data_IF_418953690231
#
_entry.id   IF_418953690231
#
_cell.length_a   1.000
_cell.length_b   1.000
_cell.length_c   1.000
_cell.angle_alpha   90.00
_cell.angle_beta   90.00
_cell.angle_gamma   90.00
#
_symmetry.space_group_name_H-M   'P 1'
#
loop_
_entity.id
_entity.type
_entity.pdbx_description
1 polymer ?
#
# COMPACT_ATOMS: atom_id res chain seq x y z
N UNK A 1 43.42 19.15 4.57
CA UNK A 1 42.04 18.42 4.62
C UNK A 1 41.36 18.04 3.21
N UNK A 2 41.24 17.34 2.69
CA UNK A 2 41.04 17.32 1.73
C UNK A 2 39.22 17.43 1.30
N UNK A 3 39.17 18.92 1.28
CA UNK A 3 38.16 19.51 1.02
C UNK A 3 37.16 19.18 -0.21
N UNK A 4 36.85 18.10 -0.57
CA UNK A 4 35.51 17.55 -1.48
C UNK A 4 34.85 18.36 -1.21
N UNK A 5 34.53 19.33 -2.16
CA UNK A 5 33.05 20.07 -1.91
C UNK A 5 31.71 19.73 -2.05
N UNK A 6 30.65 20.11 -0.96
CA UNK A 6 29.31 19.30 -0.75
C UNK A 6 28.99 19.14 -2.07
N UNK A 7 28.35 18.16 -2.64
CA UNK A 7 27.65 17.82 -3.80
C UNK A 7 25.96 17.86 -3.31
N UNK A 8 25.91 18.56 -4.51
CA UNK A 8 24.10 19.51 -4.57
C UNK A 8 23.04 17.93 -4.72
N UNK A 9 22.26 17.61 -3.43
CA UNK A 9 21.65 16.74 -3.70
C UNK A 9 20.23 17.00 -5.20
N UNK A 10 19.86 16.11 -5.88
CA UNK A 10 18.78 15.53 -6.56
C UNK A 10 18.08 16.38 -6.35
N UNK A 11 17.41 17.34 -6.82
CA UNK A 11 15.82 17.22 -6.90
C UNK A 11 14.67 17.00 -6.79
N UNK A 12 13.80 16.85 -5.45
CA UNK A 12 12.43 16.11 -5.59
C UNK A 12 11.61 17.07 -5.48
N UNK A 13 10.42 16.87 -6.50
CA UNK A 13 9.20 17.67 -6.09
C UNK A 13 8.88 16.91 -5.16
N UNK A 14 7.71 18.21 -4.24
CA UNK A 14 7.00 18.33 -3.35
C UNK A 14 5.57 17.24 -3.78
N UNK A 15 5.25 16.17 -2.95
CA UNK A 15 3.85 15.94 -3.39
C UNK A 15 2.86 17.02 -2.80
N UNK A 16 1.71 16.53 -3.91
CA UNK A 16 0.81 17.29 -4.11
C UNK A 16 -0.28 16.72 -3.54
N UNK A 17 -0.74 17.19 -1.99
CA UNK A 17 -1.17 16.76 -1.07
C UNK A 17 -2.59 16.91 -1.15
N UNK A 18 -3.27 17.80 -2.18
CA UNK A 18 -4.18 17.97 -2.35
C UNK A 18 -5.18 17.08 -3.41
N UNK A 19 -4.35 16.74 -4.39
CA UNK A 19 -5.04 15.43 -5.53
C UNK A 19 -5.09 14.41 -4.72
N UNK A 20 -3.59 14.17 -3.61
CA UNK A 20 -3.53 13.23 -2.87
C UNK A 20 -5.25 12.81 -1.95
N UNK A 21 -5.48 13.83 -1.28
CA UNK A 21 -6.57 13.58 -0.76
C UNK A 21 -7.76 13.47 -1.09
N UNK A 22 -7.91 14.19 -2.97
CA UNK A 22 -9.62 13.80 -3.52
C UNK A 22 -9.42 12.41 -4.01
N UNK A 23 -8.08 11.87 -4.21
CA UNK A 23 -8.39 10.25 -5.30
C UNK A 23 -8.78 9.58 -3.76
N UNK A 24 -8.06 9.62 -2.29
CA UNK A 24 -8.54 8.98 -1.10
C UNK A 24 -10.09 9.12 -1.13
N UNK A 25 -10.07 10.15 -1.22
CA UNK A 25 -11.89 10.04 -1.37
C UNK A 25 -12.37 9.55 -1.92
N UNK A 26 -11.99 9.69 -3.12
CA UNK A 26 -12.95 9.31 -4.63
C UNK A 26 -13.04 7.57 -4.27
N UNK A 27 -11.92 7.05 -4.14
CA UNK A 27 -11.61 5.95 -3.64
C UNK A 27 -12.23 5.36 -2.39
N UNK A 28 -12.66 5.92 -0.87
CA UNK A 28 -13.23 5.93 -0.02
C UNK A 28 -15.00 5.82 -0.30
N UNK A 29 -15.22 6.61 -1.48
CA UNK A 29 -16.83 6.34 -1.28
C UNK A 29 -17.24 5.23 -2.31
N UNK A 30 -16.19 4.83 -3.07
CA UNK A 30 -16.22 3.69 -3.60
C UNK A 30 -16.65 2.32 -2.73
N UNK A 31 -15.53 2.43 -2.42
CA UNK A 31 -15.41 1.41 -1.03
C UNK A 31 -16.70 1.25 -0.09
N UNK A 32 -17.04 2.58 -0.06
CA UNK A 32 -18.33 2.63 0.94
C UNK A 32 -19.64 1.98 0.12
N UNK A 33 -19.67 2.64 -0.98
CA UNK A 33 -20.65 2.02 -1.97
C UNK A 33 -20.95 0.15 -2.10
N UNK A 34 -19.88 -0.27 -2.63
CA UNK A 34 -19.04 -1.47 -2.75
C UNK A 34 -19.91 -2.31 -1.51
N UNK A 35 -19.17 -1.82 -0.35
CA UNK A 35 -19.36 -2.50 0.95
C UNK A 35 -20.80 -2.74 1.29
N UNK A 36 -21.41 -1.41 0.73
CA UNK A 36 -23.46 -1.36 1.40
C UNK A 36 -24.04 -2.93 0.28
N UNK A 37 -23.18 -2.83 -0.48
CA UNK A 37 -24.01 -3.73 -1.41
C UNK A 37 -23.69 -5.14 -1.00
N UNK A 38 -22.26 -5.18 -0.62
CA UNK A 38 -21.75 -6.17 -0.07
C UNK A 38 -22.69 -7.08 1.25
N UNK A 39 -22.54 -5.92 2.06
CA UNK A 39 -23.24 -6.21 3.05
C UNK A 39 -24.95 -7.03 2.93
N UNK A 40 -26.01 -5.68 2.05
CA UNK A 40 -27.07 -6.32 1.84
C UNK A 40 -26.82 -8.09 0.87
N UNK A 41 -25.75 -8.28 0.41
CA UNK A 41 -25.73 -9.21 -0.46
C UNK A 41 -25.70 -10.31 0.46
N UNK A 42 -24.41 -9.89 1.69
CA UNK A 42 -24.23 -11.19 2.88
C UNK A 42 -25.91 -11.29 3.97
N UNK A 43 -26.12 -10.25 3.90
CA UNK A 43 -27.59 -10.47 4.76
C UNK A 43 -28.65 -11.36 3.77
N UNK A 44 -29.17 -10.90 2.57
CA UNK A 44 -29.88 -12.14 1.87
C UNK A 44 -29.35 -13.55 2.11
N UNK A 45 -27.99 -13.77 2.14
CA UNK A 45 -27.42 -14.81 2.31
C UNK A 45 -27.54 -15.52 3.67
N UNK A 46 -27.59 -14.70 4.84
CA UNK A 46 -27.51 -15.22 5.98
C UNK A 46 -29.38 -15.53 5.81
N UNK A 47 -30.08 -14.86 5.26
CA UNK A 47 -31.36 -15.28 5.43
C UNK A 47 -31.96 -16.47 4.46
N UNK A 48 -30.92 -16.97 3.69
CA UNK A 48 -31.58 -18.23 3.21
C UNK A 48 -31.45 -19.00 4.08
N UNK A 49 -32.88 -20.54 3.71
CA UNK A 49 -32.82 -21.12 4.66
C UNK A 49 -31.84 -22.20 4.94
N UNK A 50 -31.45 -22.50 6.49
CA UNK A 50 -30.06 -23.38 6.29
C UNK A 50 -30.36 -25.27 5.92
N UNK A 51 -30.02 -25.40 4.58
CA UNK A 51 -29.99 -26.52 4.21
C UNK A 51 -30.88 -27.18 4.26
N UNK A 52 -32.18 -27.42 3.27
CA UNK A 52 -33.41 -28.42 3.72
C UNK A 52 -33.30 -29.65 3.71
N UNK A 53 -33.53 -29.95 4.36
CA UNK A 53 -33.91 -31.88 4.43
C UNK A 53 -34.37 -32.36 3.65
N UNK A 54 -32.91 -32.81 2.95
CA UNK A 54 -32.71 -33.98 2.07
C UNK A 54 -33.86 -35.49 2.17
N UNK A 55 -34.12 -35.67 3.14
CA UNK A 55 -34.81 -37.03 3.51
C UNK A 55 -35.76 -37.24 2.83
N UNK A 56 -37.17 -36.43 2.51
CA UNK A 56 -38.04 -36.76 1.75
C UNK A 56 -37.54 -37.14 0.25
N UNK A 57 -36.83 -36.55 -0.36
CA UNK A 57 -36.40 -36.99 -1.35
C UNK A 57 -35.57 -38.08 -1.34
N UNK A 58 -34.42 -38.13 -0.69
CA UNK A 58 -33.66 -39.58 -0.57
C UNK A 58 -35.14 -40.87 -0.04
N UNK A 59 -35.86 -40.42 0.63
CA UNK A 59 -37.64 -41.42 0.35
C UNK A 59 -37.85 -41.80 0.17
N UNK A 60 -38.32 -40.42 -1.24
CA UNK A 60 -39.22 -41.07 -3.10
C UNK A 60 -37.83 -41.68 -3.28
N UNK A 61 -37.02 -41.03 -3.56
CA UNK A 61 -35.84 -42.37 -4.15
C UNK A 61 -36.04 -43.47 -3.88
N UNK A 62 -35.96 -43.95 -2.66
CA UNK A 62 -35.79 -45.21 -2.21
C UNK A 62 -37.45 -45.94 -2.72
N UNK A 63 -38.78 -45.50 -2.42
CA UNK A 63 -39.54 -45.82 -3.05
C UNK A 63 -39.90 -45.90 -4.78
N UNK A 64 -39.17 -45.10 -5.62
CA UNK A 64 -39.76 -44.89 -5.92
C UNK A 64 -37.98 -46.20 -7.43
N UNK A 65 -37.04 -46.55 -6.59
CA UNK A 65 -36.53 -48.12 -6.49
C UNK A 65 -36.83 -49.04 -6.19
N UNK A 66 -38.02 -49.19 -4.98
CA UNK A 66 -38.32 -50.28 -4.82
C UNK A 66 -39.86 -50.86 -5.53
N UNK A 67 -40.27 -49.46 -6.34
CA UNK A 67 -41.41 -49.90 -7.49
C UNK A 67 -40.77 -50.27 -8.34
N UNK A 68 -39.43 -49.79 -8.73
CA UNK A 68 -38.60 -50.34 -9.69
C UNK A 68 -38.82 -51.60 -10.00
N UNK A 69 -38.01 -52.12 -8.70
CA UNK A 69 -37.74 -53.63 -8.61
C UNK A 69 -38.89 -54.18 -8.49
N UNK A 70 -40.07 -53.89 -7.99
CA UNK A 70 -41.37 -54.46 -7.95
C UNK A 70 -41.72 -54.64 -9.41
N UNK A 71 -41.75 -53.82 -10.08
CA UNK A 71 -41.94 -53.88 -12.00
C UNK A 71 -41.25 -54.66 -12.78
N UNK A 72 -39.74 -54.60 -12.75
CA UNK A 72 -38.98 -55.62 -12.96
C UNK A 72 -38.98 -56.77 -12.71
N UNK A 73 -39.49 -57.45 -11.44
CA UNK A 73 -40.27 -58.70 -11.33
C UNK A 73 -41.46 -58.66 -11.32
N UNK A 74 -42.03 -58.21 -11.66
CA UNK A 74 -43.72 -58.55 -12.21
C UNK A 74 -43.13 -58.57 -13.81
N UNK A 75 -42.58 -57.97 -14.31
CA UNK A 75 -42.70 -58.39 -15.70
C UNK A 75 -41.91 -59.77 -16.25
N UNK A 76 -40.84 -59.59 -15.10
CA UNK A 76 -39.92 -61.26 -14.92
C UNK A 76 -41.08 -62.39 -14.75
N UNK A 77 -41.98 -62.36 -13.86
CA UNK A 77 -43.26 -63.41 -13.68
C UNK A 77 -44.06 -63.32 -14.84
N UNK A 78 -44.34 -62.36 -15.38
CA UNK A 78 -45.20 -61.99 -16.46
C UNK A 78 -44.49 -62.71 -17.43
N UNK A 79 -43.71 -62.41 -17.66
CA UNK A 79 -42.63 -63.55 -19.35
C UNK A 79 -42.65 -64.40 -19.23
N UNK A 80 -42.57 -64.67 -17.80
CA UNK A 80 -42.40 -66.82 -17.57
C UNK A 80 -42.96 -67.26 -17.96
N UNK A 81 -44.90 -66.54 -17.30
CA UNK A 81 -45.80 -67.12 -17.53
C UNK A 81 -46.40 -67.21 -18.62
N UNK A 82 -46.18 -66.23 -19.76
CA UNK A 82 -46.20 -65.89 -21.44
C UNK A 82 -45.77 -67.16 -21.66
N UNK A 83 -44.36 -67.19 -21.62
CA UNK A 83 -43.67 -68.55 -22.29
C UNK A 83 -44.30 -69.97 -21.94
N UNK A 84 -44.92 -69.92 -20.43
CA UNK A 84 -45.63 -71.35 -20.23
C UNK A 84 -46.99 -71.53 -21.17
N UNK A 85 -47.33 -70.17 -21.21
CA UNK A 85 -48.43 -70.51 -21.72
C UNK A 85 -48.79 -70.67 -23.70
N UNK A 86 -47.57 -69.99 -24.25
CA UNK A 86 -47.37 -70.11 -25.43
C UNK A 86 -46.60 -72.04 -25.80
N UNK A 87 -46.40 -72.40 -24.88
CA UNK A 87 -45.88 -73.83 -24.77
C UNK A 87 -46.27 -75.00 -24.68
N UNK A 88 -47.66 -74.20 -24.04
CA UNK A 88 -48.73 -75.50 -23.49
C UNK A 88 -49.86 -75.17 -24.67
N UNK A 89 -50.04 -74.11 -25.37
CA UNK A 89 -50.96 -73.64 -25.85
C UNK A 89 -49.84 -74.64 -27.39
N UNK A 90 -48.16 -74.87 -27.85
CA UNK A 90 -47.93 -75.50 -28.80
C UNK A 90 -48.22 -77.00 -28.90
N UNK A 91 -47.94 -77.09 -27.59
CA UNK A 91 -48.52 -78.56 -27.33
C UNK A 91 -49.68 -79.14 -27.32
N UNK A 92 -51.33 -78.40 -26.85
CA UNK A 92 -52.14 -78.50 -27.69
C UNK A 92 -52.15 -78.40 -29.18
N UNK A 93 -51.47 -77.88 -29.55
CA UNK A 93 -51.91 -77.59 -30.79
C UNK A 93 -51.07 -78.89 -32.03
N UNK A 94 -50.12 -79.39 -31.42
CA UNK A 94 -49.49 -80.15 -31.66
C UNK A 94 -50.06 -81.84 -31.55
N UNK A 95 -50.78 -82.01 -30.61
CA UNK A 95 -51.45 -83.29 -30.04
C UNK A 95 -53.07 -83.03 -30.85
N UNK A 96 -53.41 -81.97 -30.58
CA UNK A 96 -54.55 -81.78 -31.81
C UNK A 96 -54.44 -82.14 -32.74
N UNK A 97 -53.19 -81.89 -34.02
CA UNK A 97 -52.89 -82.22 -35.01
C UNK A 97 -52.31 -83.49 -35.38
N UNK A 98 -51.97 -84.37 -34.23
CA UNK A 98 -51.58 -85.62 -33.84
C UNK A 98 -53.20 -86.41 -34.17
N UNK A 99 -54.09 -85.89 -33.32
CA UNK A 99 -55.18 -86.55 -32.88
C UNK A 99 -56.01 -86.37 -34.39
N UNK A 100 -56.47 -85.01 -35.17
CA UNK A 100 -56.37 -84.89 -36.20
C UNK A 100 -56.08 -86.21 -37.67
N UNK A 101 -55.02 -86.17 -37.60
CA UNK A 101 -53.84 -87.15 -38.57
C UNK A 101 -54.41 -88.22 -38.33
N UNK A 102 -54.65 -89.05 -36.85
CA UNK A 102 -54.84 -90.27 -36.72
C UNK A 102 -56.56 -90.58 -37.16
N UNK A 103 -57.34 -89.90 -36.37
CA UNK A 103 -59.07 -89.45 -37.19
C UNK A 103 -59.53 -89.73 -38.42
N UNK A 104 -58.62 -89.17 -39.43
CA UNK A 104 -58.49 -89.26 -40.89
C UNK A 104 -57.66 -90.80 -41.50
N UNK A 105 -56.81 -91.02 -40.79
CA UNK A 105 -56.56 -92.56 -40.84
C UNK A 105 -57.56 -94.03 -40.03
N UNK A 106 -58.20 -93.98 -39.54
CA UNK A 106 -58.95 -94.57 -38.80
C UNK A 106 -60.15 -94.17 -38.58
N UNK A 107 -61.68 -95.13 -39.42
CA UNK A 107 -62.47 -95.33 -39.27
C UNK A 107 -63.71 -95.12 -38.04
N UNK A 108 -63.24 -95.77 -37.03
CA UNK A 108 -63.92 -95.65 -35.51
C UNK A 108 -63.39 -95.10 -34.23
N UNK A 109 -64.33 -94.32 -33.70
CA UNK A 109 -63.92 -93.20 -32.66
C UNK A 109 -63.78 -93.61 -31.13
N UNK A 110 -64.00 -94.01 -30.81
CA UNK A 110 -63.89 -95.11 -29.56
C UNK A 110 -63.54 -96.60 -29.74
N UNK A 111 -63.14 -96.93 -27.74
CA UNK A 111 -62.43 -98.52 -27.98
C UNK A 111 -63.26 -99.73 -27.92
N UNK A 112 -64.49 -99.00 -27.49
CA UNK A 112 -65.98 -99.36 -27.30
C UNK A 112 -66.49 -99.74 -28.87
N UNK A 113 -66.60 -99.26 -29.91
CA UNK A 113 -66.91 -99.67 -31.53
C UNK A 113 -65.77 -100.50 -32.50
N UNK A 114 -64.77 -100.32 -31.77
CA UNK A 114 -64.23 -101.19 -32.26
C UNK A 114 -64.40 -102.14 -31.44
N UNK A 115 -64.37 -102.90 -30.61
CA UNK A 115 -64.32 -103.61 -29.42
C UNK A 115 -66.17 -104.81 -30.23
N UNK A 116 -67.08 -103.52 -30.14
CA UNK A 116 -68.46 -104.71 -31.10
C UNK A 116 -67.84 -104.55 -32.36
N UNK A 117 -67.00 -104.26 -33.27
CA UNK A 117 -66.86 -104.44 -34.45
C UNK A 117 -65.85 -105.60 -34.32
N UNK A 118 -65.10 -106.03 -33.56
CA UNK A 118 -64.17 -107.13 -33.30
C UNK A 118 -65.33 -108.60 -33.37
N UNK A 119 -66.24 -108.29 -32.08
CA UNK A 119 -66.90 -109.52 -31.94
C UNK A 119 -68.03 -109.93 -32.45
N UNK A 120 -68.80 -108.83 -33.79
CA UNK A 120 -69.57 -108.99 -34.49
C UNK A 120 -68.47 -110.03 -35.62
N UNK A 121 -67.13 -109.50 -36.11
CA UNK A 121 -66.66 -110.42 -36.96
C UNK A 121 -66.19 -111.56 -36.21
N UNK A 122 -65.46 -111.93 -35.39
CA UNK A 122 -65.45 -113.17 -34.42
C UNK A 122 -66.74 -114.22 -33.97
N UNK A 123 -68.08 -113.67 -33.77
CA UNK A 123 -69.31 -113.97 -34.15
C UNK A 123 -69.58 -114.58 -35.80
N UNK A 124 -69.41 -114.15 -36.83
CA UNK A 124 -69.46 -114.17 -37.93
C UNK A 124 -68.34 -115.45 -38.58
N UNK A 125 -67.37 -115.47 -37.93
CA UNK A 125 -66.39 -116.52 -38.21
C UNK A 125 -67.09 -117.65 -37.02
N UNK A 126 -67.66 -117.81 -36.01
CA UNK A 126 -68.24 -118.80 -35.59
C UNK A 126 -69.51 -119.59 -35.79
N UNK A 127 -69.81 -118.78 -37.01
CA UNK A 127 -71.32 -119.11 -37.78
C UNK A 127 -71.08 -119.85 -39.13
N UNK A 128 -70.13 -119.81 -39.09
CA UNK A 128 -69.19 -121.30 -40.45
C UNK A 128 -69.06 -119.79 -41.85
N UNK A 129 -68.19 -119.31 -42.10
CA UNK A 129 -68.04 -118.74 -43.35
C UNK A 129 -67.15 -119.50 -44.35
N UNK A 130 -67.21 -119.54 -45.45
CA UNK A 130 -65.85 -119.58 -46.82
C UNK A 130 -64.42 -119.43 -45.98
N UNK A 131 -63.49 -120.09 -46.27
CA UNK A 131 -62.16 -119.50 -46.13
C UNK A 131 -61.71 -119.07 -46.29
N UNK A 132 -61.77 -118.07 -48.00
CA UNK A 132 -61.75 -117.23 -48.31
C UNK A 132 -62.11 -115.62 -47.00
N UNK A 133 -63.27 -115.61 -46.87
CA UNK A 133 -63.72 -114.83 -46.19
C UNK A 133 -63.73 -114.50 -44.75
N UNK A 134 -63.58 -116.10 -44.33
CA UNK A 134 -62.50 -116.50 -42.71
C UNK A 134 -61.26 -115.20 -42.69
N UNK A 135 -60.50 -115.37 -43.60
CA UNK A 135 -59.05 -115.43 -43.91
C UNK A 135 -58.94 -113.17 -44.26
N UNK A 136 -60.30 -113.13 -45.01
CA UNK A 136 -60.63 -111.50 -44.99
C UNK A 136 -60.78 -110.90 -43.57
N UNK A 137 -61.68 -111.84 -42.80
CA UNK A 137 -62.42 -111.64 -41.15
C UNK A 137 -61.49 -111.31 -40.34
N UNK A 138 -60.45 -112.17 -40.30
CA UNK A 138 -59.46 -112.81 -39.57
C UNK A 138 -58.35 -111.39 -39.92
N UNK A 139 -58.40 -110.91 -41.17
CA UNK A 139 -57.34 -109.83 -41.70
C UNK A 139 -58.00 -108.54 -40.67
N UNK A 140 -59.03 -108.04 -41.04
CA UNK A 140 -60.37 -107.44 -40.41
C UNK A 140 -59.66 -107.18 -39.36
N UNK A 141 -60.13 -108.32 -38.26
CA UNK A 141 -59.80 -108.23 -36.74
C UNK A 141 -58.93 -108.05 -36.30
N UNK A 142 -57.54 -108.90 -37.14
CA UNK A 142 -55.84 -108.01 -37.20
C UNK A 142 -55.92 -106.53 -37.23
N UNK A 143 -56.34 -105.94 -38.05
CA UNK A 143 -56.04 -104.55 -38.07
C UNK A 143 -57.03 -103.30 -37.34
N UNK A 144 -58.27 -104.10 -37.00
CA UNK A 144 -59.25 -103.70 -36.07
C UNK A 144 -58.39 -104.06 -34.65
N UNK A 145 -57.75 -104.44 -33.93
CA UNK A 145 -56.92 -104.88 -32.97
C UNK A 145 -55.94 -103.78 -32.77
N UNK A 146 -55.04 -104.00 -34.13
CA UNK A 146 -54.06 -102.71 -34.01
C UNK A 146 -54.50 -101.13 -33.86
N UNK A 147 -56.06 -100.88 -34.41
CA UNK A 147 -56.59 -99.45 -34.40
C UNK A 147 -56.83 -99.15 -33.07
N UNK A 148 -57.21 -100.25 -32.38
CA UNK A 148 -57.82 -100.04 -31.08
C UNK A 148 -57.04 -99.52 -30.26
N UNK A 149 -55.63 -100.15 -30.27
CA UNK A 149 -54.39 -99.41 -29.59
C UNK A 149 -54.16 -97.76 -30.22
N UNK A 150 -54.11 -98.11 -31.14
CA UNK A 150 -54.16 -96.30 -31.92
C UNK A 150 -55.35 -95.63 -31.35
N UNK A 151 -56.79 -95.86 -30.76
CA UNK A 151 -57.46 -95.13 -30.46
C UNK A 151 -57.56 -94.97 -29.04
N UNK A 152 -56.94 -96.12 -28.24
CA UNK A 152 -56.12 -95.84 -27.11
C UNK A 152 -55.45 -94.94 -26.75
N UNK A 153 -54.82 -94.53 -27.79
CA UNK A 153 -53.84 -93.77 -27.64
C UNK A 153 -54.08 -92.14 -28.16
N UNK A 154 -55.20 -91.74 -28.67
CA UNK A 154 -55.89 -90.93 -29.00
C UNK A 154 -56.71 -90.35 -27.96
N UNK A 155 -57.52 -91.36 -26.82
CA UNK A 155 -58.26 -91.05 -25.77
C UNK A 155 -57.14 -90.87 -24.93
N UNK A 156 -55.96 -91.21 -24.70
CA UNK A 156 -54.76 -90.59 -23.88
C UNK A 156 -54.78 -89.35 -24.02
N UNK A 157 -54.29 -88.93 -25.75
CA UNK A 157 -54.12 -87.85 -26.02
C UNK A 157 -55.19 -86.63 -25.78
N UNK A 158 -56.05 -87.17 -25.64
CA UNK A 158 -57.42 -86.21 -25.22
C UNK A 158 -57.59 -85.76 -23.79
N UNK A 159 -57.35 -86.89 -22.90
CA UNK A 159 -57.22 -86.71 -21.72
C UNK A 159 -56.02 -85.59 -21.37
N UNK A 160 -55.33 -85.88 -22.17
CA UNK A 160 -53.79 -84.94 -21.69
C UNK A 160 -54.34 -83.44 -22.00
N UNK A 161 -54.91 -83.16 -23.21
CA UNK A 161 -55.28 -82.02 -24.03
C UNK A 161 -56.32 -81.64 -23.02
N UNK A 162 -57.06 -82.12 -22.62
CA UNK A 162 -57.85 -81.50 -21.46
C UNK A 162 -57.15 -80.85 -20.45
N UNK A 163 -56.39 -81.53 -19.47
CA UNK A 163 -55.70 -81.22 -18.68
C UNK A 163 -55.00 -79.93 -18.92
N UNK A 164 -53.90 -80.40 -20.00
CA UNK A 164 -53.24 -78.70 -20.33
C UNK A 164 -54.01 -77.85 -20.72
N UNK A 165 -55.17 -77.79 -20.90
CA UNK A 165 -56.33 -76.74 -21.33
C UNK A 165 -56.66 -76.33 -20.12
N UNK A 166 -57.30 -77.35 -18.94
CA UNK A 166 -57.26 -77.00 -17.25
C UNK A 166 -56.10 -75.75 -16.98
N UNK A 167 -54.85 -76.13 -17.14
CA UNK A 167 -53.60 -75.43 -16.52
C UNK A 167 -53.66 -73.99 -17.14
N UNK A 168 -53.41 -74.43 -18.23
CA UNK A 168 -53.41 -73.08 -19.23
C UNK A 168 -55.02 -71.82 -18.90
N UNK A 169 -56.16 -72.42 -18.17
CA UNK A 169 -56.96 -71.49 -17.70
C UNK A 169 -56.77 -71.03 -16.75
N UNK A 170 -56.42 -71.59 -15.83
CA UNK A 170 -55.53 -71.51 -14.77
C UNK A 170 -54.75 -70.56 -14.58
N UNK A 171 -53.58 -70.75 -15.54
CA UNK A 171 -52.17 -69.98 -15.49
C UNK A 171 -52.78 -68.44 -15.88
N UNK A 172 -53.63 -68.64 -16.83
CA UNK A 172 -54.43 -67.23 -17.25
C UNK A 172 -55.22 -66.10 -16.58
N UNK A 173 -55.70 -66.92 -15.67
CA UNK A 173 -56.67 -66.12 -14.78
C UNK A 173 -55.38 -65.87 -13.15
N UNK A 174 -54.43 -66.23 -13.52
CA UNK A 174 -53.25 -65.88 -12.70
C UNK A 174 -52.43 -64.23 -13.05
N UNK A 175 -52.55 -63.97 -14.17
CA UNK A 175 -51.70 -62.78 -14.89
C UNK A 175 -52.54 -62.00 -14.25
N UNK A 176 -52.14 -61.26 -13.29
CA UNK A 176 -53.08 -60.12 -12.32
C UNK A 176 -52.25 -58.32 -12.62
N UNK A 177 -53.19 -58.11 -13.87
CA UNK A 177 -52.88 -57.12 -14.66
C UNK A 177 -53.19 -56.02 -13.48
N UNK A 178 -54.14 -55.75 -12.81
CA UNK A 178 -54.31 -54.80 -11.74
C UNK A 178 -53.08 -54.70 -11.20
N UNK A 179 -52.25 -55.19 -10.38
CA UNK A 179 -51.37 -54.79 -9.35
C UNK A 179 -50.24 -53.65 -10.63
N UNK A 180 -49.67 -54.51 -11.61
CA UNK A 180 -49.01 -53.70 -12.44
C UNK A 180 -49.29 -52.32 -12.78
N UNK A 181 -50.50 -52.35 -13.22
CA UNK A 181 -51.29 -50.79 -13.57
C UNK A 181 -51.54 -49.91 -12.20
N UNK A 182 -51.80 -50.12 -10.99
CA UNK A 182 -51.33 -49.49 -9.58
C UNK A 182 -49.90 -49.08 -9.21
N UNK A 183 -48.79 -50.13 -9.78
CA UNK A 183 -47.67 -49.92 -9.30
C UNK A 183 -46.87 -48.78 -10.31
N UNK A 184 -47.58 -48.76 -11.88
CA UNK A 184 -47.51 -47.90 -12.56
C UNK A 184 -48.16 -46.57 -12.36
N UNK A 185 -49.29 -46.27 -11.84
CA UNK A 185 -49.95 -45.05 -11.36
C UNK A 185 -49.28 -44.47 -10.78
N UNK A 186 -48.91 -45.34 -9.40
CA UNK A 186 -48.18 -45.08 -8.10
C UNK A 186 -46.92 -44.45 -8.32
N UNK A 187 -46.00 -45.07 -9.05
CA UNK A 187 -44.71 -44.59 -9.95
C UNK A 187 -44.56 -43.26 -10.71
N UNK A 188 -45.38 -43.18 -11.29
CA UNK A 188 -46.00 -41.67 -12.04
C UNK A 188 -46.17 -40.42 -11.45
N UNK A 189 -47.18 -41.18 -10.13
CA UNK A 189 -47.35 -39.79 -9.09
C UNK A 189 -46.23 -39.66 -8.41
N UNK A 190 -45.37 -40.34 -7.93
CA UNK A 190 -44.36 -39.95 -6.74
C UNK A 190 -43.22 -39.63 -8.29
N UNK A 191 -42.99 -39.78 -9.04
CA UNK A 191 -41.83 -39.20 -9.95
C UNK A 191 -42.03 -37.75 -10.26
N UNK A 192 -43.79 -37.15 -10.55
CA UNK A 192 -44.14 -36.12 -10.74
C UNK A 192 -43.34 -35.27 -9.50
N UNK A 193 -44.23 -36.08 -8.36
CA UNK A 193 -43.67 -35.35 -6.63
C UNK A 193 -41.84 -34.99 -6.77
N UNK A 194 -41.30 -35.83 -7.22
CA UNK A 194 -39.82 -35.92 -7.32
C UNK A 194 -39.17 -34.90 -8.13
N UNK A 195 -39.89 -34.95 -9.32
CA UNK A 195 -39.41 -34.04 -9.98
C UNK A 195 -39.79 -32.55 -9.73
N UNK A 196 -40.52 -32.06 -9.22
CA UNK A 196 -41.28 -30.79 -8.90
C UNK A 196 -40.09 -30.55 -7.52
N UNK A 197 -40.17 -31.54 -6.42
CA UNK A 197 -39.02 -31.11 -5.52
C UNK A 197 -37.49 -30.79 -5.55
N UNK A 198 -37.02 -31.60 -7.27
CA UNK A 198 -36.07 -31.70 -8.03
C UNK A 198 -35.51 -30.31 -8.23
N UNK A 199 -36.65 -29.68 -9.09
CA UNK A 199 -37.09 -28.29 -9.88
C UNK A 199 -36.98 -27.22 -8.76
N UNK A 200 -37.57 -27.27 -7.72
CA UNK A 200 -37.52 -26.65 -6.65
C UNK A 200 -36.37 -26.42 -6.21
N UNK A 201 -35.70 -27.36 -5.86
CA UNK A 201 -34.15 -27.71 -4.90
C UNK A 201 -33.61 -26.87 -6.20
N UNK A 202 -33.29 -26.99 -7.19
CA UNK A 202 -32.67 -26.60 -8.57
C UNK A 202 -32.67 -25.20 -8.52
N UNK A 203 -33.82 -24.45 -8.46
CA UNK A 203 -34.25 -23.37 -8.75
C UNK A 203 -33.60 -22.18 -7.37
N UNK A 204 -33.64 -22.72 -6.23
CA UNK A 204 -33.43 -22.45 -4.62
C UNK A 204 -31.81 -22.43 -4.98
N UNK A 205 -31.19 -23.70 -5.94
CA UNK A 205 -29.60 -23.48 -5.55
C UNK A 205 -28.85 -22.59 -6.55
N UNK A 206 -30.05 -22.45 -7.63
CA UNK A 206 -29.59 -21.64 -8.70
C UNK A 206 -29.60 -19.96 -7.86
N UNK A 207 -29.98 -19.91 -7.71
CA UNK A 207 -30.52 -18.29 -6.49
C UNK A 207 -29.67 -17.94 -5.86
N UNK A 208 -29.26 -19.15 -4.90
CA UNK A 208 -28.55 -18.84 -4.09
C UNK A 208 -26.98 -18.88 -4.71
N UNK A 209 -26.58 -19.98 -5.34
CA UNK A 209 -25.23 -19.55 -6.62
C UNK A 209 -25.49 -18.25 -6.78
N UNK A 210 -26.15 -17.57 -7.80
CA UNK A 210 -25.98 -16.31 -7.95
C UNK A 210 -25.80 -15.43 -6.63
N UNK A 211 -26.34 -15.40 -5.89
CA UNK A 211 -25.91 -14.37 -4.41
C UNK A 211 -24.72 -14.89 -4.13
N UNK A 212 -23.96 -15.91 -3.92
CA UNK A 212 -22.31 -16.25 -3.69
C UNK A 212 -21.67 -15.64 -4.82
N UNK A 213 -22.14 -15.80 -5.91
CA UNK A 213 -21.39 -15.24 -6.97
C UNK A 213 -21.06 -13.38 -7.43
N UNK A 214 -22.26 -13.07 -6.63
CA UNK A 214 -22.57 -11.53 -6.69
C UNK A 214 -21.57 -11.11 -4.94
N UNK A 215 -21.64 -11.92 -4.53
CA UNK A 215 -20.77 -12.00 -3.45
C UNK A 215 -19.31 -11.66 -3.11
N UNK A 216 -18.91 -12.79 -4.09
CA UNK A 216 -17.76 -12.66 -4.62
C UNK A 216 -17.01 -11.95 -5.26
N UNK A 217 -17.62 -11.56 -6.34
CA UNK A 217 -17.28 -10.38 -6.95
C UNK A 217 -17.37 -9.13 -6.51
N UNK A 218 -18.54 -8.49 -5.42
CA UNK A 218 -18.06 -7.74 -4.69
C UNK A 218 -16.99 -7.15 -3.75
N UNK A 219 -16.53 -8.77 -3.32
CA UNK A 219 -15.44 -9.20 -2.49
C UNK A 219 -14.25 -8.44 -3.50
N UNK A 220 -14.09 -9.10 -4.44
CA UNK A 220 -13.34 -9.04 -5.61
C UNK A 220 -12.47 -7.94 -5.48
N UNK A 221 -14.13 -6.76 -5.80
CA UNK A 221 -13.93 -5.19 -6.60
C UNK A 221 -13.13 -4.30 -4.86
N UNK A 222 -13.66 -4.96 -3.63
CA UNK A 222 -13.60 -4.39 -2.96
C UNK A 222 -12.25 -4.72 -2.41
N UNK A 223 -11.85 -5.13 -2.56
CA UNK A 223 -10.23 -5.88 -1.96
C UNK A 223 -9.37 -5.06 -3.25
N UNK A 224 -9.52 -5.14 -3.97
CA UNK A 224 -9.17 -4.20 -5.70
C UNK A 224 -9.26 -2.24 -5.58
N UNK A 225 -10.07 -1.83 -4.74
CA UNK A 225 -10.40 -1.04 -4.33
C UNK A 225 -9.44 -0.58 -2.74
N UNK A 226 -9.38 -1.46 -2.23
CA UNK A 226 -8.72 -1.61 -1.36
C UNK A 226 -7.31 -1.69 -1.44
N UNK A 227 -6.55 -2.35 -2.71
CA UNK A 227 -5.17 -2.63 -2.69
C UNK A 227 -4.73 -0.98 -3.42
N UNK A 228 -5.65 -0.26 -4.22
CA UNK A 228 -5.61 0.97 -5.08
C UNK A 228 -5.12 2.01 -3.84
N UNK A 229 -6.11 1.86 -2.79
CA UNK A 229 -5.94 2.78 -1.40
C UNK A 229 -4.58 2.79 -0.95
N UNK A 230 -4.06 1.09 -0.39
CA UNK A 230 -3.03 0.76 -0.06
C UNK A 230 -1.40 1.21 -0.65
N UNK A 231 -1.63 1.20 -2.17
CA UNK A 231 -0.76 1.77 -3.07
C UNK A 231 -0.56 3.02 -3.12
N UNK A 232 -1.66 3.90 -3.29
CA UNK A 232 -1.75 5.16 -3.08
C UNK A 232 -1.40 6.02 -2.35
N UNK A 233 -1.23 5.33 -0.77
CA UNK A 233 -0.71 5.44 0.05
C UNK A 233 0.53 5.65 0.58
N UNK A 234 1.32 4.33 -0.08
CA UNK A 234 2.35 3.99 0.33
C UNK A 234 3.16 4.70 -0.81
N UNK A 235 2.44 5.34 -2.52
CA UNK A 235 3.48 6.14 -3.09
C UNK A 235 3.83 7.51 -2.53
N UNK A 236 2.44 7.86 -1.73
CA UNK A 236 2.50 9.38 -1.22
C UNK A 236 3.49 9.16 -0.27
N UNK A 237 3.55 7.90 0.92
CA UNK A 237 4.49 7.93 1.84
C UNK A 237 5.93 7.85 1.20
N UNK A 238 6.15 7.36 0.03
CA UNK A 238 7.39 7.41 -0.78
C UNK A 238 8.26 8.46 -1.09
N UNK A 239 7.32 8.84 -1.85
CA UNK A 239 7.53 10.27 -2.68
C UNK A 239 7.72 11.40 -1.65
N UNK A 240 6.81 11.42 -0.51
CA UNK A 240 6.72 12.31 0.74
C UNK A 240 8.53 12.30 1.66
N UNK A 241 8.66 10.73 1.71
CA UNK A 241 9.88 10.42 2.51
C UNK A 241 11.11 10.99 1.27
N UNK A 242 11.20 10.26 0.54
CA UNK A 242 11.87 10.91 -0.47
C UNK A 242 12.32 12.99 -0.88
N UNK A 243 10.98 13.79 -0.55
CA UNK A 243 11.19 14.90 -0.52
C UNK A 243 11.60 14.99 0.90
N UNK A 244 11.35 14.63 1.66
CA UNK A 244 11.85 15.04 3.23
C UNK A 244 13.54 14.50 3.55
N UNK A 245 14.03 13.79 3.00
CA UNK A 245 15.38 13.15 2.93
C UNK A 245 15.99 14.47 1.76
N UNK A 246 15.39 14.75 0.84
CA UNK A 246 16.24 15.70 -0.44
C UNK A 246 16.25 16.69 0.92
N UNK A 247 15.36 17.21 1.25
CA UNK A 247 15.30 18.45 1.89
C UNK A 247 16.46 18.63 3.67
N UNK A 248 16.55 17.93 3.98
CA UNK A 248 17.64 16.65 4.97
C UNK A 248 18.66 17.35 4.51
N UNK A 249 19.23 16.91 3.28
CA UNK A 249 20.53 16.69 2.74
C UNK A 249 20.93 18.24 1.94
N UNK A 250 19.84 18.88 1.85
CA UNK A 250 19.64 20.09 1.13
C UNK A 250 19.92 21.10 2.60
N UNK A 251 19.56 21.18 3.96
CA UNK A 251 19.81 21.69 5.10
C UNK A 251 21.07 21.52 5.82
N UNK A 252 21.68 20.22 5.22
CA UNK A 252 22.66 19.66 6.13
C UNK A 252 24.11 19.88 4.56
N UNK A 253 23.82 20.66 3.30
CA UNK A 253 24.32 20.78 2.16
C UNK A 253 24.65 22.34 2.41
N UNK A 254 23.63 22.99 2.95
CA UNK A 254 24.03 24.40 3.17
C UNK A 254 24.60 24.75 4.67
N UNK A 255 24.61 23.98 5.84
CA UNK A 255 25.01 23.98 6.96
C UNK A 255 26.62 23.72 7.28
N UNK A 256 27.25 22.99 5.83
CA UNK A 256 28.47 22.17 5.85
C UNK A 256 29.12 23.74 4.99
N UNK A 257 28.06 24.09 4.07
CA UNK A 257 29.07 25.56 3.29
C UNK A 257 29.02 26.47 4.12
N UNK A 258 27.92 26.96 5.04
CA UNK A 258 28.10 27.84 5.64
C UNK A 258 29.10 27.88 6.81
N UNK A 259 29.46 26.84 7.21
CA UNK A 259 30.48 26.14 8.37
C UNK A 259 32.53 26.27 7.46
N UNK A 260 32.03 25.95 6.67
CA UNK A 260 33.22 26.23 5.72
C UNK A 260 33.55 27.38 5.27
N UNK A 261 32.66 28.50 4.68
CA UNK A 261 33.02 30.01 4.60
C UNK A 261 32.87 30.92 6.12
N UNK A 262 32.64 30.36 6.94
CA UNK A 262 32.86 31.11 8.48
C UNK A 262 34.44 30.34 9.09
N UNK A 263 34.96 29.19 8.41
CA UNK A 263 36.17 28.78 8.76
C UNK A 263 36.85 29.97 8.11
N UNK A 264 36.43 29.81 6.83
CA UNK A 264 37.64 30.49 5.86
C UNK A 264 37.46 32.37 6.13
N UNK A 265 36.29 32.79 6.41
CA UNK A 265 36.14 34.12 6.89
C UNK A 265 37.20 34.18 8.39
N UNK A 266 37.20 33.13 9.39
CA UNK A 266 37.92 33.27 10.33
C UNK A 266 39.56 33.53 9.83
N UNK A 267 39.97 32.25 9.61
CA UNK A 267 41.13 32.69 8.86
C UNK A 267 41.28 33.57 8.54
N UNK A 268 41.07 34.44 7.12
CA UNK A 268 41.28 35.61 6.84
C UNK A 268 41.52 36.56 7.89
N UNK A 269 40.45 36.62 8.69
CA UNK A 269 40.28 37.28 9.89
C UNK A 269 41.64 37.55 10.42
N UNK A 270 42.06 36.24 11.03
CA UNK A 270 43.18 36.09 12.01
C UNK A 270 44.76 36.79 11.42
N UNK A 271 44.14 36.15 9.48
CA UNK A 271 45.37 36.63 8.93
C UNK A 271 45.32 38.08 8.85
N UNK A 272 44.04 38.76 8.18
CA UNK A 272 44.57 40.71 9.07
C UNK A 272 44.65 40.73 9.93
N UNK A 273 44.14 40.14 10.94
CA UNK A 273 45.02 40.91 12.29
C UNK A 273 46.19 40.52 12.55
N UNK A 274 47.00 39.75 12.11
CA UNK A 274 47.79 39.57 12.67
C UNK A 274 48.66 40.45 11.03
N UNK A 275 48.19 40.79 10.05
CA UNK A 275 49.13 41.73 9.55
C UNK A 275 49.21 43.13 10.17
N UNK A 276 47.73 43.72 10.49
CA UNK A 276 47.38 44.91 11.16
C UNK A 276 48.67 44.74 12.21
N UNK A 277 48.74 43.73 13.35
CA UNK A 277 49.44 44.12 14.64
C UNK A 277 50.81 44.05 13.45
N UNK A 278 51.67 43.26 12.65
CA UNK A 278 52.50 44.10 11.94
C UNK A 278 53.11 45.49 11.51
N UNK A 279 51.84 46.03 10.85
CA UNK A 279 51.77 46.64 10.25
C UNK A 279 51.86 48.16 11.43
N UNK A 280 51.00 47.61 12.21
CA UNK A 280 51.16 48.80 13.17
C UNK A 280 52.71 49.25 14.60
N UNK A 281 53.20 47.84 14.58
CA UNK A 281 54.62 47.74 14.95
C UNK A 281 55.44 47.82 14.14
N UNK A 282 55.01 48.34 12.63
CA UNK A 282 56.05 48.85 11.74
C UNK A 282 55.93 50.14 11.69
N UNK A 283 54.77 50.92 12.25
CA UNK A 283 55.30 52.60 12.66
C UNK A 283 56.18 52.75 13.38
N UNK A 284 56.87 54.00 13.03
CA UNK A 284 58.00 54.57 13.84
C UNK A 284 57.93 55.01 14.84
N UNK A 285 58.93 54.73 16.06
CA UNK A 285 58.33 54.57 17.33
C UNK A 285 58.60 56.26 17.82
N UNK A 286 58.01 56.73 18.38
CA UNK A 286 58.07 57.98 19.23
C UNK A 286 57.31 59.14 18.15
N UNK A 287 56.53 58.43 17.34
CA UNK A 287 55.42 59.52 16.03
C UNK A 287 54.56 60.72 17.06
N UNK A 288 53.69 60.05 17.73
CA UNK A 288 53.11 61.20 18.97
C UNK A 288 54.15 61.64 19.75
N UNK A 289 55.16 61.97 19.83
CA UNK A 289 56.12 62.18 21.26
C UNK A 289 56.75 63.23 20.39
N UNK A 290 57.49 63.25 18.77
CA UNK A 290 58.23 63.97 18.12
C UNK A 290 57.13 65.39 17.48
N UNK A 291 56.28 64.55 17.32
CA UNK A 291 54.57 65.83 17.11
C UNK A 291 54.54 66.32 17.93
N UNK A 292 54.38 66.29 19.09
CA UNK A 292 54.33 66.69 20.41
C UNK A 292 55.19 67.62 20.93
N UNK A 293 56.43 67.52 20.13
CA UNK A 293 57.29 68.14 20.94
C UNK A 293 57.65 69.31 19.66
N UNK A 294 57.07 68.70 18.56
CA UNK A 294 57.02 69.84 17.30
C UNK A 294 55.74 70.93 17.82
N UNK A 295 55.19 70.61 17.94
CA UNK A 295 53.39 71.48 18.40
C UNK A 295 53.65 72.20 19.72
N UNK A 296 54.58 71.78 20.52
CA UNK A 296 55.02 72.51 21.75
C UNK A 296 55.85 73.70 21.59
N UNK A 297 57.54 72.84 20.44
CA UNK A 297 58.15 73.91 20.14
C UNK A 297 57.16 75.27 19.38
N UNK A 298 56.32 74.93 18.37
CA UNK A 298 55.18 76.20 17.56
C UNK A 298 54.78 76.91 18.84
N UNK A 299 54.15 75.89 19.46
CA UNK A 299 53.56 76.86 20.57
C UNK A 299 54.50 77.85 21.44
N UNK A 300 55.05 77.58 21.73
CA UNK A 300 56.51 78.47 22.46
C UNK A 300 57.18 79.41 21.84
N UNK A 301 57.35 79.21 20.18
CA UNK A 301 57.70 79.96 19.48
C UNK A 301 56.58 81.29 18.82
N UNK A 302 55.14 80.82 19.49
CA UNK A 302 53.76 81.88 19.22
C UNK A 302 54.48 82.88 20.44
N UNK A 303 54.45 82.27 21.27
CA UNK A 303 54.71 83.52 22.49
C UNK A 303 56.20 84.51 22.14
N UNK A 304 56.89 83.83 22.33
CA UNK A 304 58.24 85.19 21.55
C UNK A 304 57.62 85.97 20.37
N UNK A 305 57.33 85.40 19.06
CA UNK A 305 56.25 86.50 18.40
C UNK A 305 55.80 87.29 18.88
N UNK A 306 54.96 87.39 19.71
CA UNK A 306 54.03 88.37 20.05
C UNK A 306 54.66 89.52 20.85
N UNK A 307 55.93 89.39 21.38
CA UNK A 307 56.64 91.00 21.71
C UNK A 307 57.31 91.01 20.81
N UNK A 308 57.61 91.16 19.42
CA UNK A 308 58.14 91.89 18.17
C UNK A 308 57.37 92.80 17.14
N UNK A 309 56.23 92.69 17.01
CA UNK A 309 54.79 93.58 16.50
C UNK A 309 53.81 94.06 17.53
N UNK A 310 53.88 95.18 17.78
CA UNK A 310 53.04 96.04 18.25
C UNK A 310 52.97 96.86 17.34
N UNK A 311 53.00 97.01 16.18
CA UNK A 311 51.56 98.03 15.49
C UNK A 311 51.65 97.56 13.79
N UNK A 312 49.92 97.67 13.83
CA UNK A 312 49.71 98.60 12.11
C UNK A 312 48.74 97.30 12.00
N UNK A 313 47.38 97.80 11.98
CA UNK A 313 46.56 97.39 10.57
C UNK A 313 45.81 95.77 10.33
N UNK A 314 44.32 95.49 10.55
CA UNK A 314 43.39 95.95 9.71
C UNK A 314 43.54 94.63 8.44
N UNK A 315 42.22 94.72 8.05
CA UNK A 315 41.23 93.53 7.19
C UNK A 315 41.17 92.09 8.07
N UNK A 316 40.10 91.80 7.92
CA UNK A 316 39.42 90.99 6.86
C UNK A 316 39.72 89.90 6.26
N UNK A 317 39.39 88.70 5.79
CA UNK A 317 38.10 88.41 5.80
C UNK A 317 38.12 86.57 5.92
N UNK A 318 36.89 85.87 6.27
CA UNK A 318 36.22 84.81 5.57
C UNK A 318 36.74 83.90 4.54
N UNK A 319 36.65 82.76 4.76
CA UNK A 319 36.06 81.52 4.30
C UNK A 319 36.10 80.17 4.69
N UNK A 320 34.82 79.60 5.26
CA UNK A 320 33.86 79.42 4.41
C UNK A 320 34.72 77.98 3.55
N UNK A 321 34.34 76.83 3.64
CA UNK A 321 34.29 75.30 2.93
C UNK A 321 33.52 74.37 3.56
N UNK A 322 31.72 74.34 3.67
CA UNK A 322 31.61 73.77 2.24
C UNK A 322 32.11 73.27 1.13
N UNK A 323 30.90 71.86 1.45
CA UNK A 323 30.73 71.00 0.34
C UNK A 323 31.72 69.78 0.72
N UNK A 324 31.74 68.50 0.55
CA UNK A 324 30.11 67.97 0.80
C UNK A 324 29.77 66.36 0.98
N UNK A 325 28.60 65.95 1.47
CA UNK A 325 28.49 64.61 1.02
C UNK A 325 26.90 64.54 0.88
N UNK A 326 26.96 64.41 -0.28
CA UNK A 326 25.03 64.32 -1.00
C UNK A 326 24.96 62.64 -0.67
N UNK A 327 23.80 62.38 -0.98
CA UNK A 327 23.42 61.19 -0.73
C UNK A 327 23.36 59.94 0.47
N UNK A 328 22.26 60.38 1.32
CA UNK A 328 21.38 59.26 1.95
C UNK A 328 19.97 59.94 2.33
N UNK A 329 19.58 58.59 1.53
CA UNK A 329 17.75 59.03 1.29
C UNK A 329 17.43 58.33 2.50
N UNK A 330 16.76 58.73 3.70
CA UNK A 330 16.42 58.12 5.17
C UNK A 330 14.65 57.94 4.80
N UNK A 331 14.40 57.27 4.31
CA UNK A 331 12.95 56.94 4.30
C UNK A 331 12.03 56.90 5.34
N UNK A 332 11.44 58.13 6.19
CA UNK A 332 10.41 58.13 6.69
C UNK A 332 9.76 56.63 7.24
N UNK A 333 9.63 56.21 8.42
CA UNK A 333 9.01 55.42 9.12
C UNK A 333 8.28 56.30 10.68
N UNK A 334 7.10 55.77 10.33
CA UNK A 334 5.76 56.79 11.45
C UNK A 334 5.77 55.72 12.71
N UNK A 335 5.12 56.37 13.67
CA UNK A 335 3.94 56.06 14.39
C UNK A 335 5.38 55.10 15.93
N UNK A 336 5.56 55.75 16.87
CA UNK A 336 4.74 55.32 18.21
C UNK A 336 4.92 53.76 18.55
N UNK A 337 6.00 53.66 19.39
CA UNK A 337 5.54 53.55 20.90
C UNK A 337 6.41 53.46 21.99
N UNK A 338 6.70 54.06 23.12
CA UNK A 338 6.62 53.34 24.43
C UNK A 338 8.61 53.74 24.70
N UNK A 339 9.12 54.98 25.56
CA UNK A 339 8.67 54.58 27.21
C UNK A 339 9.74 54.05 27.68
N UNK A 340 11.01 54.43 27.74
CA UNK A 340 11.96 54.27 29.15
C UNK A 340 13.46 55.23 29.15
N UNK A 341 12.70 56.47 29.40
CA UNK A 341 14.47 57.08 30.50
C UNK A 341 13.89 58.13 31.15
N UNK A 342 13.58 58.22 32.41
CA UNK A 342 13.40 59.07 32.77
C UNK A 342 14.49 59.62 33.84
N UNK A 343 15.63 60.40 33.97
CA UNK A 343 16.44 60.90 34.38
C UNK A 343 16.77 62.45 34.86
N UNK A 344 16.23 62.38 36.48
CA UNK A 344 15.89 63.90 35.99
C UNK A 344 17.21 65.28 36.64
N UNK A 345 16.29 66.20 36.86
CA UNK A 345 17.52 67.71 37.84
C UNK A 345 18.69 68.20 36.78
N UNK A 346 18.14 69.21 36.54
CA UNK A 346 18.41 71.01 37.77
C UNK A 346 18.54 71.62 36.69
N UNK A 347 18.74 73.47 37.78
CA UNK A 347 18.10 74.07 37.32
C UNK A 347 19.13 75.43 37.44
N UNK A 348 18.45 76.44 35.83
CA UNK A 348 18.92 77.46 35.87
C UNK A 348 19.71 78.61 37.16
N UNK A 349 20.38 79.29 35.94
CA UNK A 349 20.99 81.01 36.11
C UNK A 349 22.53 80.74 36.91
N UNK A 350 23.16 81.82 36.53
CA UNK A 350 23.30 83.13 36.42
C UNK A 350 24.38 83.36 35.85
N UNK A 351 24.80 84.91 35.09
CA UNK A 351 25.49 85.46 34.53
C UNK A 351 26.26 86.20 36.27
N UNK A 352 27.59 86.54 35.57
CA UNK A 352 28.42 88.21 35.58
C UNK A 352 29.44 87.76 35.22
N UNK A 353 30.08 88.68 34.64
CA UNK A 353 31.25 89.81 34.19
C UNK A 353 32.38 89.74 34.82
N UNK A 354 33.46 89.99 34.06
CA UNK A 354 35.35 89.73 34.20
C UNK A 354 35.51 91.00 34.82
N UNK A 355 36.61 90.93 35.18
CA UNK A 355 37.45 92.29 35.49
C UNK A 355 39.23 91.92 35.21
N UNK A 356 39.15 92.38 34.22
CA UNK A 356 41.14 93.10 34.31
C UNK A 356 41.98 92.25 34.54
N UNK A 357 42.61 91.88 33.59
CA UNK A 357 44.06 91.75 33.74
C UNK A 357 45.22 93.01 34.78
N UNK A 358 45.74 92.68 35.53
CA UNK A 358 46.95 93.45 35.92
C UNK A 358 48.30 92.28 35.29
N UNK A 359 49.39 92.84 34.18
CA UNK A 359 50.41 92.25 33.68
C UNK A 359 51.25 91.70 34.57
N UNK A 360 51.13 90.16 34.99
CA UNK A 360 52.66 89.46 35.68
C UNK A 360 52.97 88.49 34.57
N UNK A 361 54.27 88.55 34.76
CA UNK A 361 55.24 87.94 34.51
C UNK A 361 54.94 86.80 34.21
N UNK A 362 53.28 86.10 34.19
CA UNK A 362 53.09 84.57 34.47
C UNK A 362 52.56 84.00 33.27
N UNK A 363 53.13 82.90 32.21
CA UNK A 363 52.76 82.39 31.15
C UNK A 363 51.20 81.43 31.72
N UNK A 364 50.23 81.99 30.88
CA UNK A 364 48.74 81.15 31.38
C UNK A 364 48.80 80.23 30.24
N UNK A 365 49.45 78.64 30.37
CA UNK A 365 49.21 77.59 29.62
C UNK A 365 47.88 76.69 29.65
N UNK A 366 47.53 76.35 28.50
CA UNK A 366 46.07 75.80 28.73
C UNK A 366 46.35 74.16 29.08
N UNK A 367 45.89 73.72 30.07
CA UNK A 367 45.96 72.33 30.97
C UNK A 367 46.34 71.33 29.93
N UNK A 368 46.10 71.01 28.66
CA UNK A 368 46.33 69.76 28.08
C UNK A 368 47.78 70.18 27.68
N UNK A 369 48.14 71.48 27.40
CA UNK A 369 49.43 71.71 27.08
C UNK A 369 50.69 71.27 28.31
N UNK A 370 49.98 71.78 29.40
CA UNK A 370 50.55 71.58 30.30
C UNK A 370 50.84 69.93 30.45
N UNK A 371 50.07 69.13 30.08
CA UNK A 371 49.76 67.59 30.25
C UNK A 371 51.01 67.66 28.93
N UNK A 372 50.79 67.58 27.81
CA UNK A 372 51.90 67.24 27.08
C UNK A 372 53.65 67.62 27.27
N UNK A 373 53.62 68.55 28.23
CA UNK A 373 54.97 69.25 28.79
C UNK A 373 55.05 68.19 29.93
N UNK A 374 54.89 67.44 31.02
CA UNK A 374 54.89 66.51 31.68
C UNK A 374 54.84 65.23 30.84
N UNK A 375 54.91 64.80 29.86
CA UNK A 375 54.12 63.74 29.11
C UNK A 375 55.74 63.36 28.40
N UNK A 376 55.87 64.64 27.74
CA UNK A 376 57.35 64.65 26.96
C UNK A 376 58.76 64.73 28.26
N UNK A 377 58.17 65.10 29.51
CA UNK A 377 59.48 65.38 31.01
C UNK A 377 60.02 66.60 30.73
N UNK A 378 59.52 67.83 29.98
CA UNK A 378 60.02 69.13 30.16
C UNK A 378 59.11 69.49 30.66
N UNK A 379 60.38 70.66 31.70
CA UNK A 379 59.74 72.09 32.66
C UNK A 379 58.48 72.31 32.42
N UNK A 380 57.65 72.84 32.79
CA UNK A 380 56.78 73.68 32.07
C UNK A 380 57.47 75.37 32.63
N UNK A 381 57.25 76.23 31.53
CA UNK A 381 58.10 77.73 31.71
C UNK A 381 57.16 78.03 32.20
N UNK A 382 56.98 79.15 33.40
CA UNK A 382 56.19 79.60 34.18
C UNK A 382 56.14 81.10 34.04
N UNK A 383 57.32 81.31 32.96
CA UNK A 383 57.77 83.12 32.77
C UNK A 383 58.44 82.98 31.41
N UNK A 384 57.92 84.02 30.71
CA UNK A 384 58.50 84.40 29.48
C UNK A 384 59.95 83.78 29.56
N UNK A 385 60.76 84.67 30.17
CA UNK A 385 62.34 84.23 30.08
C UNK A 385 62.42 83.03 30.06
N UNK A 386 61.70 82.30 30.41
CA UNK A 386 62.11 80.79 30.48
C UNK A 386 61.94 80.14 29.18
N UNK A 387 60.60 80.86 28.65
CA UNK A 387 60.52 80.30 27.01
C UNK A 387 62.01 79.75 26.34
N UNK A 388 62.70 80.32 26.24
CA UNK A 388 63.71 79.95 25.14
C UNK A 388 64.61 78.58 25.53
N UNK A 389 64.93 78.61 26.92
CA UNK A 389 65.54 77.75 27.34
C UNK A 389 64.80 76.35 27.39
N UNK A 390 63.55 76.53 27.71
CA UNK A 390 62.77 75.09 27.44
C UNK A 390 62.49 74.84 25.43
N UNK A 391 62.49 75.67 24.33
CA UNK A 391 63.11 75.51 23.77
C UNK A 391 63.74 74.47 23.26
N UNK A 392 65.48 74.70 23.73
CA UNK A 392 66.19 74.34 23.74
C UNK A 392 66.25 72.88 23.99
N UNK A 393 65.72 72.44 25.68
CA UNK A 393 65.16 71.55 26.03
C UNK A 393 64.35 70.72 25.46
N UNK A 394 62.84 71.39 24.69
CA UNK A 394 62.39 70.48 23.87
C UNK A 394 63.15 69.89 22.42
N UNK A 395 64.08 70.89 21.84
CA UNK A 395 64.47 70.52 20.71
C UNK A 395 65.80 69.03 20.83
N UNK A 396 66.53 69.61 22.40
CA UNK A 396 67.16 67.98 23.08
C UNK A 396 66.28 66.70 23.15
N UNK A 397 65.53 66.89 23.80
CA UNK A 397 64.55 65.99 23.60
C UNK A 397 64.23 65.29 22.49
N UNK A 398 63.68 66.20 21.52
CA UNK A 398 63.57 65.68 20.04
C UNK A 398 64.54 65.06 19.23
N UNK A 399 66.07 65.49 19.81
CA UNK A 399 67.01 64.77 18.98
C UNK A 399 67.38 63.39 20.31
N UNK A 400 67.16 63.40 20.96
CA UNK A 400 67.08 62.01 22.00
C UNK A 400 65.87 61.09 21.43
N UNK A 401 64.72 61.50 20.75
CA UNK A 401 63.52 60.39 20.06
C UNK A 401 63.92 60.33 19.00
N UNK A 402 64.54 61.02 18.14
CA UNK A 402 64.76 60.63 17.25
C UNK A 402 66.43 59.75 16.94
N UNK A 403 67.06 60.01 18.03
CA UNK A 403 68.48 58.69 17.98
C UNK A 403 68.18 57.71 18.85
N UNK A 404 66.60 57.04 19.64
CA UNK A 404 66.40 56.25 20.13
C UNK A 404 64.98 55.35 19.20
N UNK A 405 64.03 56.44 18.22
CA UNK A 405 63.33 55.86 17.88
C UNK A 405 63.76 54.72 16.97
N UNK A 406 64.67 54.49 16.10
CA UNK A 406 65.16 53.24 15.36
C UNK A 406 65.34 52.05 16.12
N UNK A 407 65.89 51.95 17.08
CA UNK A 407 66.39 50.58 18.23
C UNK A 407 64.53 50.62 19.14
N UNK A 408 63.81 51.71 19.42
CA UNK A 408 62.88 51.67 19.71
C UNK A 408 61.26 50.31 18.85
N UNK A 409 61.92 51.35 17.60
CA UNK A 409 60.91 50.72 16.22
C UNK A 409 61.66 49.18 16.25
N UNK A 410 62.75 48.70 16.13
CA UNK A 410 63.35 47.25 16.25
C UNK A 410 62.51 46.74 17.08
N UNK A 411 62.75 47.11 18.76
CA UNK A 411 62.40 46.39 19.90
C UNK A 411 60.85 45.34 19.87
N UNK A 412 60.30 47.14 19.16
CA UNK A 412 58.33 47.24 18.85
C UNK A 412 58.07 45.88 17.69
N UNK A 413 58.78 46.27 16.70
CA UNK A 413 58.48 44.73 15.29
C UNK A 413 58.97 43.62 16.08
N UNK A 414 60.06 43.31 16.70
CA UNK A 414 60.67 42.34 17.21
C UNK A 414 59.39 41.63 17.78
N UNK A 415 58.91 42.12 19.27
CA UNK A 415 57.95 41.79 20.06
C UNK A 415 56.56 41.52 19.14
N UNK A 416 56.09 42.12 17.98
CA UNK A 416 55.13 42.09 17.30
C UNK A 416 55.16 40.35 16.60
N UNK A 417 56.66 40.31 15.64
CA UNK A 417 56.63 39.17 15.56
C UNK A 417 56.86 37.91 16.31
N UNK A 418 57.56 38.39 17.63
CA UNK A 418 57.30 37.31 18.53
C UNK A 418 55.92 36.81 19.31
N UNK A 419 54.62 37.82 19.18
CA UNK A 419 53.64 37.77 19.11
C UNK A 419 52.62 37.01 18.65
N UNK A 420 52.95 37.11 17.28
CA UNK A 420 52.48 36.56 16.27
C UNK A 420 53.33 35.25 15.94
N UNK A 421 54.78 35.07 15.83
CA UNK A 421 54.64 33.66 16.10
C UNK A 421 54.21 32.46 17.14
N UNK A 422 54.09 33.69 18.37
CA UNK A 422 52.97 32.98 19.56
C UNK A 422 51.76 32.49 19.38
N UNK A 423 51.19 33.36 18.61
CA UNK A 423 49.37 33.39 18.23
C UNK A 423 49.50 32.34 17.29
N UNK A 424 50.52 31.96 15.99
CA UNK A 424 50.66 31.24 14.98
C UNK A 424 50.58 29.64 15.45
N UNK A 425 51.68 29.55 16.81
CA UNK A 425 51.72 28.31 17.33
C UNK A 425 50.75 27.73 18.41
N UNK A 426 50.22 28.67 19.12
CA UNK A 426 48.86 28.40 19.68
C UNK A 426 47.29 28.31 18.94
N UNK A 427 47.87 28.79 17.66
CA UNK A 427 46.69 28.27 15.82
C UNK A 427 47.11 26.79 15.80
N UNK A 428 48.48 26.78 15.69
CA UNK A 428 49.01 25.11 15.10
C UNK A 428 48.38 24.22 16.31
N UNK A 429 48.43 24.66 17.57
CA UNK A 429 47.94 23.65 18.96
C UNK A 429 46.48 23.47 18.45
N UNK A 430 45.96 24.66 18.54
CA UNK A 430 43.88 24.33 17.95
C UNK A 430 43.54 23.59 17.33
N UNK A 431 44.37 23.85 15.96
CA UNK A 431 43.79 23.10 14.54
C UNK A 431 44.31 21.42 14.85
N UNK A 432 45.38 21.22 15.88
CA UNK A 432 45.55 19.67 15.87
C UNK A 432 44.42 19.15 17.07
N UNK A 433 44.33 20.09 17.94
CA UNK A 433 42.98 19.88 19.13
C UNK A 433 42.20 19.14 18.39
N UNK A 434 41.81 20.32 17.72
CA UNK A 434 40.44 19.86 16.41
C UNK A 434 40.25 18.76 15.64
N UNK A 435 41.64 18.36 15.02
CA UNK A 435 41.72 17.33 14.44
C UNK A 435 41.74 16.13 14.75
N UNK A 436 41.73 16.19 16.34
CA UNK A 436 42.25 14.64 16.85
C UNK A 436 40.95 14.67 17.84
N UNK A 437 40.08 15.13 18.31
CA UNK A 437 38.41 15.23 18.89
C UNK A 437 37.62 14.70 17.90
#
# INVERSE_FOLDING_TARGET
>A
MTTTPPVLPDHVKKPNEEEHKKALEAINANIDKIQKQFDAVRDKINKLPQKNDSTRREELKAELAEIREKQAELKKTRKAVYEQLDAINDSIRKKVGSIKGFVTKIPYKTTAEVDERIAELERKIEGGVRIVEEKKMLQEISLLKRNRLSVEDIDEQQNEINRERSIHDELKKNIDESEAKRLSDRYEALDAEFKELNQDQNKQREARNKLYDERNRLKAQLDEEYTKMRQLRDEHRKNNDEYYTFVRQLREYKREQEQLRKLQEEQEKREEAARQELELASLPAFESELALCDNLTVFLEGFLGKQQNQQEEAGDQVNSMANAFEGMVIKKKTDEDDLFFSGAKSKKNKQQKGLKEKKSDTLKLPLATMEAFFDIKVTVPTKISEVPATIQKLKERKAFYLAEQPKATELNKKKAEEKIAAMKKAEEEEEKEEVKA
#
